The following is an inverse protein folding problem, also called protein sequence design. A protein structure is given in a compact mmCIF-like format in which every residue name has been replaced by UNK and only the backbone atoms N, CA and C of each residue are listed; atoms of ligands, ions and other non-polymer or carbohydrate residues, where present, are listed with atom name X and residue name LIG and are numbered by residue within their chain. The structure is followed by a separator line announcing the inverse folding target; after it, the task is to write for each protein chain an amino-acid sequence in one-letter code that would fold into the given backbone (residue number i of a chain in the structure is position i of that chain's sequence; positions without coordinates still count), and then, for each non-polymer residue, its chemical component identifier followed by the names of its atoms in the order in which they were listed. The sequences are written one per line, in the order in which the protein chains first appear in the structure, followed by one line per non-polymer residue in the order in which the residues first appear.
data_IF_310752517751
#
_entry.id   IF_310752517751
#
_cell.length_a   1.000
_cell.length_b   1.000
_cell.length_c   1.000
_cell.angle_alpha   90.00
_cell.angle_beta   90.00
_cell.angle_gamma   90.00
#
_symmetry.space_group_name_H-M   'P 1'
#
loop_
_entity.id
_entity.type
_entity.pdbx_description
1 polymer ?
#
# COMPACT_ATOMS: atom_id res chain seq x y z
N UNK A 1 0.96 -13.13 13.33
CA UNK A 1 1.03 -12.02 13.62
C UNK A 1 2.86 -12.14 12.85
N UNK A 2 3.71 -12.35 13.80
CA UNK A 2 4.93 -12.76 13.71
C UNK A 2 5.50 -13.33 12.08
N UNK A 3 4.73 -14.55 11.87
CA UNK A 3 5.07 -14.75 10.88
C UNK A 3 5.21 -13.90 9.42
N UNK A 4 3.44 -13.58 9.51
CA UNK A 4 3.11 -12.83 8.42
C UNK A 4 3.88 -11.00 8.00
N UNK A 5 4.57 -10.84 9.27
CA UNK A 5 5.45 -9.95 9.17
C UNK A 5 6.96 -10.23 8.49
N UNK A 6 7.11 -11.27 9.05
CA UNK A 6 8.44 -11.84 7.80
C UNK A 6 8.47 -11.94 6.51
N UNK A 7 7.33 -12.75 6.11
CA UNK A 7 6.73 -12.49 4.67
C UNK A 7 7.23 -11.16 4.37
N UNK A 8 6.33 -10.21 4.67
CA UNK A 8 6.47 -9.13 4.18
C UNK A 8 7.36 -8.06 3.99
N UNK A 9 8.31 -8.56 4.94
CA UNK A 9 9.67 -8.06 4.97
C UNK A 9 10.51 -8.91 3.73
N UNK A 10 10.58 -9.87 4.22
CA UNK A 10 11.33 -11.31 2.77
C UNK A 10 10.94 -10.29 1.67
N UNK A 11 9.56 -10.16 1.11
CA UNK A 11 8.75 -9.62 -0.34
C UNK A 11 9.53 -8.30 -0.28
N UNK A 12 9.55 -7.83 0.12
CA UNK A 12 9.95 -5.81 0.34
C UNK A 12 10.93 -6.22 -0.11
N UNK A 13 12.21 -6.89 0.75
CA UNK A 13 13.57 -6.77 0.12
C UNK A 13 13.99 -7.68 -1.20
N UNK A 14 13.46 -8.83 -1.71
CA UNK A 14 13.14 -9.11 -2.67
C UNK A 14 12.79 -8.33 -3.83
N UNK A 15 12.08 -7.56 -3.92
CA UNK A 15 11.36 -6.41 -4.68
C UNK A 15 12.88 -5.70 -5.13
N UNK A 16 12.69 -5.35 -4.32
CA UNK A 16 14.28 -3.70 -3.79
C UNK A 16 15.10 -4.25 -4.34
N UNK A 17 15.65 -5.43 -4.47
CA UNK A 17 16.96 -6.51 -4.84
C UNK A 17 16.85 -6.24 -6.20
N UNK A 18 15.77 -6.82 -6.80
CA UNK A 18 15.89 -7.36 -8.52
C UNK A 18 15.18 -6.41 -8.86
N UNK A 19 15.01 -5.04 -8.16
CA UNK A 19 14.19 -3.82 -9.21
C UNK A 19 16.08 -2.82 -9.12
N UNK A 20 16.95 -3.07 -7.78
CA UNK A 20 18.38 -2.74 -8.37
C UNK A 20 19.06 -3.64 -9.26
N UNK A 21 18.93 -4.78 -9.59
CA UNK A 21 19.60 -4.65 -10.16
C UNK A 21 19.07 -5.19 -11.88
N UNK A 22 17.64 -4.90 -11.92
CA UNK A 22 17.18 -4.38 -13.20
C UNK A 22 17.66 -2.83 -13.41
N UNK A 23 17.96 -2.23 -12.76
CA UNK A 23 18.98 -1.04 -13.12
C UNK A 23 20.41 -0.69 -13.49
N UNK A 24 20.91 -1.70 -12.74
CA UNK A 24 22.05 -1.71 -13.06
C UNK A 24 22.36 -2.28 -14.51
N UNK A 25 21.57 -3.35 -14.95
CA UNK A 25 21.48 -4.21 -16.00
C UNK A 25 21.07 -3.05 -17.43
N UNK A 26 20.32 -2.16 -16.79
CA UNK A 26 19.56 -1.27 -18.14
C UNK A 26 20.81 -0.58 -18.79
N UNK A 27 20.73 -1.12 -20.11
CA UNK A 27 21.59 -0.23 -20.76
C UNK A 27 20.96 0.94 -21.03
N UNK A 28 22.04 2.46 -21.79
CA UNK A 28 21.82 3.37 -22.40
C UNK A 28 20.70 3.20 -23.53
N UNK A 29 19.47 4.15 -24.05
CA UNK A 29 19.10 3.46 -25.13
C UNK A 29 20.02 3.74 -26.65
N UNK A 30 19.62 2.86 -27.31
CA UNK A 30 19.98 2.06 -28.43
C UNK A 30 21.31 1.33 -27.89
N UNK A 31 21.39 0.46 -26.91
CA UNK A 31 22.29 -0.75 -26.87
C UNK A 31 21.41 -1.97 -26.34
N UNK A 32 21.68 -3.04 -26.72
CA UNK A 32 21.47 -4.56 -26.47
C UNK A 32 21.02 -4.44 -24.65
N UNK A 33 19.58 -5.62 -24.72
CA UNK A 33 20.40 -5.83 -23.19
C UNK A 33 20.44 -7.09 -23.12
N UNK A 34 20.81 -7.16 -21.61
CA UNK A 34 21.98 -8.25 -21.88
C UNK A 34 21.24 -9.82 -21.60
N UNK A 35 20.01 -9.33 -21.04
CA UNK A 35 18.81 -10.40 -20.62
C UNK A 35 18.20 -11.15 -21.66
N UNK A 36 17.68 -12.57 -22.09
CA UNK A 36 16.79 -12.74 -22.62
C UNK A 36 15.14 -12.59 -22.52
N UNK A 37 14.69 -12.23 -23.83
CA UNK A 37 13.49 -11.47 -23.65
C UNK A 37 12.58 -12.65 -22.99
N UNK A 38 12.47 -14.09 -22.72
CA UNK A 38 12.13 -15.15 -21.96
C UNK A 38 12.71 -14.58 -20.25
N UNK A 39 13.82 -14.35 -20.31
CA UNK A 39 14.31 -13.84 -18.66
C UNK A 39 13.67 -12.80 -18.68
N UNK A 40 13.33 -11.73 -19.21
CA UNK A 40 12.51 -10.79 -18.84
C UNK A 40 11.45 -10.95 -18.56
N UNK A 41 10.59 -11.97 -19.59
CA UNK A 41 9.44 -12.07 -18.64
C UNK A 41 9.22 -13.06 -17.85
N UNK A 42 9.92 -13.86 -17.27
CA UNK A 42 10.18 -14.47 -15.76
C UNK A 42 10.65 -13.53 -14.79
N UNK A 43 10.88 -12.70 -15.44
CA UNK A 43 11.25 -11.27 -13.64
C UNK A 43 9.90 -10.48 -13.71
N UNK A 44 9.34 -10.31 -14.94
CA UNK A 44 7.83 -9.22 -14.92
C UNK A 44 7.01 -10.01 -14.29
N UNK A 45 7.11 -11.37 -14.67
CA UNK A 45 5.81 -12.60 -13.88
C UNK A 45 6.17 -12.53 -12.41
N UNK A 46 7.81 -12.57 -12.16
CA UNK A 46 8.24 -12.75 -10.55
C UNK A 46 7.87 -11.76 -9.67
N UNK A 47 8.07 -10.27 -10.02
CA UNK A 47 7.53 -9.13 -9.81
C UNK A 47 5.83 -8.91 -9.49
N UNK A 48 5.09 -9.41 -10.35
CA UNK A 48 3.57 -9.46 -10.55
C UNK A 48 3.41 -10.63 -9.08
N UNK A 49 3.84 -11.46 -8.95
CA UNK A 49 3.80 -12.34 -7.82
C UNK A 49 3.83 -11.90 -6.47
N UNK A 50 5.20 -11.04 -6.65
CA UNK A 50 5.23 -10.11 -5.44
C UNK A 50 4.42 -9.29 -4.78
N UNK A 51 3.80 -8.76 -5.79
CA UNK A 51 3.11 -7.09 -5.61
C UNK A 51 1.81 -7.99 -5.27
N UNK A 52 1.40 -9.00 -5.85
CA UNK A 52 0.22 -9.63 -5.59
C UNK A 52 0.20 -10.14 -4.00
N UNK A 53 1.26 -11.12 -3.44
CA UNK A 53 1.50 -10.99 -2.13
C UNK A 53 1.27 -10.08 -1.29
N UNK A 54 2.06 -8.92 -1.63
CA UNK A 54 2.59 -7.74 -0.85
C UNK A 54 0.80 -7.01 -0.60
N UNK A 55 -0.01 -7.27 -2.05
CA UNK A 55 -1.48 -6.61 -1.27
C UNK A 55 -2.07 -7.47 -0.27
N UNK A 56 -2.10 -8.89 -0.79
CA UNK A 56 -2.82 -10.03 0.07
C UNK A 56 -2.40 -9.33 1.49
N UNK A 57 -1.06 -9.76 1.79
CA UNK A 57 -0.59 -9.19 3.49
C UNK A 57 -1.17 -7.65 3.97
N UNK A 58 -1.03 -7.15 2.92
CA UNK A 58 -1.64 -5.38 3.71
C UNK A 58 -3.22 -5.62 3.67
N UNK A 59 -4.25 -6.12 3.21
CA UNK A 59 -5.46 -6.62 3.40
C UNK A 59 -5.53 -7.20 4.51
N UNK A 60 -4.84 -8.20 4.69
CA UNK A 60 -4.88 -9.15 6.01
C UNK A 60 -4.49 -8.07 7.44
N UNK A 61 -3.55 -7.19 6.87
CA UNK A 61 -3.58 -6.45 8.19
C UNK A 61 -4.12 -5.16 8.60
N UNK A 62 -5.17 -5.12 7.55
CA UNK A 62 -6.02 -3.71 7.86
C UNK A 62 -5.34 -2.69 7.02
N UNK A 63 -3.95 -2.84 6.39
CA UNK A 63 -3.57 -1.23 5.85
C UNK A 63 -4.23 -1.39 4.39
N UNK A 64 -5.00 0.21 4.45
CA UNK A 64 -5.54 0.57 3.11
C UNK A 64 -4.46 1.23 2.52
N UNK A 65 -4.42 0.68 1.47
CA UNK A 65 -3.53 1.78 0.40
C UNK A 65 -4.45 3.03 0.22
N UNK A 66 -3.60 3.91 0.56
CA UNK A 66 -4.19 5.43 0.76
C UNK A 66 -3.88 5.53 -1.34
N UNK A 67 -4.78 6.08 -1.71
CA UNK A 67 -4.49 6.12 -3.39
C UNK A 67 -4.51 7.69 -3.35
N UNK A 68 -2.98 7.88 -3.88
CA UNK A 68 -2.93 9.28 -4.36
C UNK A 68 -3.68 9.59 -4.92
N UNK A 69 -4.58 11.09 -4.50
CA UNK A 69 -5.52 11.78 -4.89
C UNK A 69 -5.11 13.04 -5.83
N UNK A 70 -5.88 13.57 -6.90
CA UNK A 70 -4.89 14.68 -7.50
C UNK A 70 -5.75 15.56 -6.34
N UNK A 71 -5.27 17.31 -6.56
CA UNK A 71 -5.54 18.49 -5.88
C UNK A 71 -6.64 18.80 -5.69
N UNK A 72 -7.48 18.59 -7.06
CA UNK A 72 -8.65 19.35 -7.67
C UNK A 72 -9.56 18.23 -7.39
N UNK A 73 -9.49 16.88 -7.22
CA UNK A 73 -9.99 15.81 -6.53
C UNK A 73 -11.13 16.16 -5.41
N UNK A 74 -12.34 16.10 -5.76
CA UNK A 74 -12.92 16.24 -4.07
C UNK A 74 -13.10 15.30 -3.53
N UNK A 75 -12.68 15.85 -2.10
CA UNK A 75 -12.38 14.17 -1.20
C UNK A 75 -13.53 13.78 -0.96
N UNK A 76 -13.77 12.63 -0.47
CA UNK A 76 -15.26 11.50 -0.05
C UNK A 76 -15.11 12.02 1.81
N UNK A 77 -14.16 12.90 2.09
CA UNK A 77 -14.38 12.94 3.44
C UNK A 77 -14.30 14.15 3.87
N UNK A 78 -15.54 14.97 4.14
CA UNK A 78 -15.91 16.51 4.90
C UNK A 78 -15.37 16.32 5.57
N UNK A 79 -13.86 17.09 6.57
CA UNK A 79 -13.19 17.36 7.25
C UNK A 79 -13.88 18.29 8.72
N UNK A 80 -14.32 18.24 9.19
CA UNK A 80 -15.49 18.79 10.25
C UNK A 80 -14.52 19.13 11.20
N UNK A 81 -14.58 20.63 11.26
CA UNK A 81 -14.15 21.25 13.01
C UNK A 81 -14.57 20.74 14.07
N UNK A 82 -14.10 20.30 15.21
CA UNK A 82 -13.93 19.71 16.35
C UNK A 82 -14.52 20.79 17.23
N UNK A 83 -14.69 21.77 17.04
CA UNK A 83 -15.09 23.18 17.89
C UNK A 83 -16.41 22.99 18.02
N UNK A 84 -17.54 22.80 17.46
CA UNK A 84 -19.01 22.82 17.29
C UNK A 84 -19.46 21.41 18.14
N UNK A 85 -18.36 20.49 18.69
CA UNK A 85 -19.32 19.01 19.86
C UNK A 85 -19.71 19.73 21.01
N UNK A 86 -21.05 20.15 20.88
CA UNK A 86 -21.77 20.64 22.03
C UNK A 86 -22.17 19.18 22.99
N UNK A 87 -21.32 19.28 24.38
CA UNK A 87 -22.21 17.97 25.29
C UNK A 87 -23.52 17.72 24.93
N UNK A 88 -23.97 16.71 24.77
CA UNK A 88 -25.36 16.49 25.05
C UNK A 88 -25.42 16.06 26.22
N UNK A 89 -26.29 16.81 27.37
CA UNK A 89 -26.35 16.79 28.65
C UNK A 89 -27.49 15.56 28.68
N UNK A 90 -27.30 15.10 29.42
CA UNK A 90 -28.45 13.94 30.30
C UNK A 90 -29.00 14.52 30.94
N UNK A 91 -30.23 14.42 30.53
CA UNK A 91 -30.97 14.72 31.17
C UNK A 91 -31.97 13.15 32.28
N UNK A 92 -31.38 12.77 33.37
CA UNK A 92 -31.13 12.29 34.30
C UNK A 92 -32.28 13.22 35.44
N UNK A 93 -33.36 12.26 36.15
CA UNK A 93 -34.20 12.71 37.61
C UNK A 93 -35.30 13.89 37.11
N UNK A 94 -36.60 13.50 37.91
CA UNK A 94 -36.46 12.69 38.81
C UNK A 94 -38.33 12.25 39.24
N UNK A 95 -38.66 11.21 39.84
CA UNK A 95 -39.90 10.97 40.25
C UNK A 95 -41.12 11.67 40.98
N UNK A 96 -42.43 11.55 41.16
CA UNK A 96 -43.60 11.64 42.29
C UNK A 96 -43.97 13.15 41.94
N UNK A 97 -45.36 13.50 42.39
CA UNK A 97 -46.48 12.89 42.84
C UNK A 97 -47.48 12.81 42.32
#
# INVERSE_FOLDING_TARGET
MAATNKEREILMVMRKVLGSIIKDITPPPGTRYPLSDKTVEDVRMCLGLIVARERELAVDAGITQERPYYADQPQGAKVVAMSNIGRNKKSEEHNGD
#
